data_IF_480291743671
#
_entry.id   IF_480291743671
#
_cell.length_a   1.000
_cell.length_b   1.000
_cell.length_c   1.000
_cell.angle_alpha   90.00
_cell.angle_beta   90.00
_cell.angle_gamma   90.00
#
_symmetry.space_group_name_H-M   'P 1'
#
loop_
_entity.id
_entity.type
_entity.pdbx_description
1 polymer ?
#
# COMPACT_ATOMS: atom_id res chain seq x y z
N UNK A 1 -20.01 -8.00 -0.55
CA UNK A 1 -19.21 -7.53 -0.41
C UNK A 1 -18.82 -6.15 -0.27
N UNK A 2 -18.10 -5.76 0.57
CA UNK A 2 -17.49 -4.54 1.07
C UNK A 2 -16.82 -3.41 0.50
N UNK A 3 -17.34 -1.98 0.52
CA UNK A 3 -16.71 -1.42 -0.28
C UNK A 3 -15.92 0.03 0.91
N UNK A 4 -14.93 0.34 0.79
CA UNK A 4 -13.88 1.32 1.60
C UNK A 4 -13.36 2.40 0.45
N UNK A 5 -13.15 3.09 1.02
CA UNK A 5 -12.70 4.71 1.04
C UNK A 5 -11.26 4.61 0.94
N UNK A 6 -10.64 5.10 0.03
CA UNK A 6 -8.83 5.05 0.02
C UNK A 6 -8.55 6.62 0.48
N UNK A 7 -8.22 6.81 1.68
CA UNK A 7 -7.63 7.73 2.19
C UNK A 7 -7.20 8.95 1.27
N UNK A 8 -5.98 8.42 0.42
CA UNK A 8 -5.27 9.39 -0.30
C UNK A 8 -6.44 10.57 -1.37
N UNK A 9 -7.50 9.76 -1.72
CA UNK A 9 -8.81 10.31 -2.83
C UNK A 9 -9.01 12.02 -2.05
N UNK A 10 -8.68 11.79 -0.68
CA UNK A 10 -8.92 13.75 -0.39
C UNK A 10 -7.55 14.44 0.39
N UNK A 11 -6.77 13.26 0.06
CA UNK A 11 -4.96 13.82 0.85
C UNK A 11 -5.15 15.37 0.10
N UNK A 12 -5.31 15.83 -0.45
CA UNK A 12 -5.13 17.08 -1.50
C UNK A 12 -4.07 17.32 -2.25
N UNK A 13 -3.51 16.11 -2.87
CA UNK A 13 -2.22 15.13 -3.89
C UNK A 13 -2.62 15.88 -5.09
N UNK A 14 -3.93 15.29 -6.01
CA UNK A 14 -3.97 14.75 -6.82
C UNK A 14 -5.23 15.81 -7.40
N UNK A 15 -5.16 16.98 -6.47
CA UNK A 15 -6.55 17.52 -7.16
C UNK A 15 -6.39 18.93 -5.97
N UNK A 16 -6.97 20.06 -6.87
CA UNK A 16 -6.95 21.36 -5.69
C UNK A 16 -7.77 21.69 -4.98
N UNK A 17 -7.52 21.80 -3.83
CA UNK A 17 -8.12 21.64 -2.48
C UNK A 17 -7.52 21.36 -1.32
N UNK A 18 -8.52 22.14 -0.24
CA UNK A 18 -7.37 21.30 1.32
C UNK A 18 -7.67 19.93 1.44
N UNK A 19 -6.94 19.00 1.88
CA UNK A 19 -6.76 18.06 2.43
C UNK A 19 -7.54 17.97 3.63
N UNK A 20 -8.37 16.48 3.71
CA UNK A 20 -9.42 16.39 4.74
C UNK A 20 -8.27 15.66 5.72
N UNK A 21 -8.48 15.91 7.63
CA UNK A 21 -8.00 15.01 8.12
C UNK A 21 -8.07 13.45 7.72
N UNK A 22 -7.58 12.29 8.91
CA UNK A 22 -8.14 10.94 8.71
C UNK A 22 -9.89 10.85 9.36
N UNK A 23 -10.11 12.00 10.22
CA UNK A 23 -11.25 12.32 10.71
C UNK A 23 -12.14 12.74 10.49
N UNK A 24 -12.13 13.74 9.49
CA UNK A 24 -12.79 14.21 8.05
C UNK A 24 -13.34 13.09 6.94
N UNK A 25 -12.33 12.03 7.52
CA UNK A 25 -12.36 11.27 6.09
C UNK A 25 -13.23 10.08 6.31
N UNK A 26 -12.76 9.74 7.81
CA UNK A 26 -14.82 8.40 8.33
C UNK A 26 -15.51 9.57 8.22
N UNK A 27 -15.73 10.54 8.41
CA UNK A 27 -17.16 11.25 8.28
C UNK A 27 -17.75 11.33 6.83
N UNK A 28 -17.04 11.45 5.87
CA UNK A 28 -16.87 11.81 4.50
C UNK A 28 -17.03 9.83 3.82
N UNK A 29 -16.91 9.31 4.55
CA UNK A 29 -16.80 8.12 3.82
C UNK A 29 -18.32 7.32 4.43
N UNK A 30 -18.66 7.99 5.47
CA UNK A 30 -20.01 7.30 6.04
C UNK A 30 -20.97 8.40 5.24
N UNK A 31 -20.63 9.57 4.82
CA UNK A 31 -21.64 10.02 4.08
C UNK A 31 -21.90 9.88 2.99
N UNK A 32 -20.75 8.60 2.46
CA UNK A 32 -20.89 8.61 0.82
C UNK A 32 -21.30 7.03 0.42
N UNK A 33 -21.86 6.44 2.07
CA UNK A 33 -21.85 5.02 1.94
C UNK A 33 -20.84 4.15 2.32
N UNK A 34 -19.59 4.47 2.07
CA UNK A 34 -18.45 3.47 2.56
C UNK A 34 -18.78 2.62 3.56
N UNK A 35 -18.43 1.34 3.76
CA UNK A 35 -18.04 0.51 5.21
C UNK A 35 -16.81 0.78 5.63
N UNK A 36 -15.34 0.80 5.35
CA UNK A 36 -14.75 1.27 5.54
C UNK A 36 -13.60 2.10 4.61
N UNK A 37 -12.57 2.51 5.38
CA UNK A 37 -11.90 3.47 5.04
C UNK A 37 -9.87 2.85 5.19
N UNK A 38 -9.75 2.45 4.31
CA UNK A 38 -7.90 2.70 3.87
C UNK A 38 -7.12 3.68 4.22
N UNK A 39 -6.16 3.39 5.24
CA UNK A 39 -5.56 4.83 5.36
C UNK A 39 -3.92 4.43 4.25
N UNK A 40 -3.37 5.55 3.88
CA UNK A 40 -2.16 5.65 2.83
C UNK A 40 -1.21 6.43 3.99
N UNK A 41 -0.17 5.74 4.40
CA UNK A 41 0.64 6.10 5.27
C UNK A 41 1.53 7.26 4.43
N UNK A 42 0.79 8.51 4.33
CA UNK A 42 1.70 9.18 3.64
C UNK A 42 1.12 11.00 3.88
N UNK A 43 2.12 11.58 3.72
CA UNK A 43 2.10 13.35 3.96
C UNK A 43 1.34 13.54 3.34
N UNK A 44 0.26 14.72 3.17
CA UNK A 44 0.46 15.54 4.39
C UNK A 44 -0.61 14.93 5.71
N UNK A 45 -1.49 13.79 5.15
CA UNK A 45 -2.44 13.63 6.31
C UNK A 45 -2.16 12.25 7.17
N UNK A 46 -1.61 10.99 6.09
CA UNK A 46 -1.59 9.91 6.49
C UNK A 46 -0.23 9.92 7.58
N UNK A 47 0.71 10.28 7.89
CA UNK A 47 1.93 9.45 7.33
C UNK A 47 2.04 9.21 8.98
N UNK A 48 2.28 8.02 9.63
CA UNK A 48 2.98 7.88 11.24
C UNK A 48 3.54 8.25 11.65
N UNK A 49 4.51 9.31 11.11
CA UNK A 49 5.96 10.73 11.55
C UNK A 49 5.13 11.69 12.66
N UNK A 50 3.51 12.08 11.90
CA UNK A 50 2.91 12.87 12.38
C UNK A 50 1.82 13.07 13.20
N UNK A 51 1.10 11.37 13.20
CA UNK A 51 0.38 10.74 14.06
C UNK A 51 0.75 10.50 14.54
N UNK A 52 0.29 11.07 16.12
CA UNK A 52 0.94 10.87 17.60
C UNK A 52 0.16 9.25 18.13
N UNK A 53 0.35 8.92 19.34
CA UNK A 53 -0.70 8.12 19.42
C UNK A 53 -1.94 8.36 19.96
N UNK A 54 -1.67 9.41 20.55
CA UNK A 54 -3.21 10.37 21.07
C UNK A 54 -4.08 10.63 19.96
N UNK A 55 -3.55 10.87 18.55
CA UNK A 55 -4.23 11.16 17.57
C UNK A 55 -4.72 9.70 17.18
N UNK A 56 -4.43 8.48 16.77
CA UNK A 56 -4.79 7.18 17.04
C UNK A 56 -5.68 6.54 17.46
N UNK A 57 -5.62 7.44 18.28
CA UNK A 57 -6.42 6.77 19.73
C UNK A 57 -7.94 7.38 18.93
N UNK A 58 -7.40 9.00 18.82
CA UNK A 58 -8.93 9.83 18.64
C UNK A 58 -9.19 8.74 17.18
N UNK A 59 -8.92 8.99 16.03
CA UNK A 59 -9.29 8.69 14.41
C UNK A 59 -10.10 7.04 14.94
N UNK A 60 -9.65 6.35 15.87
CA UNK A 60 -10.32 4.73 15.99
C UNK A 60 -11.29 4.84 16.66
N UNK A 61 -11.58 6.25 17.62
CA UNK A 61 -12.65 6.57 18.27
C UNK A 61 -13.70 7.31 17.34
N UNK A 62 -13.29 7.72 16.44
CA UNK A 62 -14.26 8.19 15.39
C UNK A 62 -14.81 7.19 14.57
N UNK A 63 -14.04 6.70 14.12
CA UNK A 63 -14.47 5.12 13.35
C UNK A 63 -15.23 4.77 14.21
N UNK A 64 -14.96 3.84 15.15
CA UNK A 64 -15.95 3.67 15.58
C UNK A 64 -17.53 3.89 16.24
N UNK A 65 -17.74 5.21 16.66
CA UNK A 65 -18.62 5.67 16.70
C UNK A 65 -19.59 6.21 15.25
N UNK A 66 -19.07 6.15 14.75
CA UNK A 66 -19.61 6.42 12.33
C UNK A 66 -19.88 4.69 12.43
N UNK A 67 -19.37 3.96 12.91
CA UNK A 67 -19.42 2.38 12.44
C UNK A 67 -18.68 2.21 11.31
N UNK A 68 -17.72 2.98 11.13
CA UNK A 68 -16.72 2.61 9.97
C UNK A 68 -15.47 2.31 10.42
N UNK A 69 -15.13 0.70 9.66
CA UNK A 69 -13.82 -0.13 9.62
C UNK A 69 -12.90 0.69 8.89
N UNK A 70 -11.71 0.56 9.92
CA UNK A 70 -10.16 0.51 9.43
C UNK A 70 -9.61 -0.67 9.19
N UNK A 71 -9.96 -0.59 7.63
CA UNK A 71 -9.70 -1.87 7.23
C UNK A 71 -8.35 -1.81 6.37
N UNK A 72 -7.43 -1.10 6.45
CA UNK A 72 -6.29 -1.54 5.73
C UNK A 72 -5.14 -0.21 6.27
N UNK A 73 -3.83 -0.70 6.27
CA UNK A 73 -2.77 0.60 6.18
C UNK A 73 -2.30 0.66 5.04
N UNK A 74 -2.01 1.57 4.21
CA UNK A 74 -1.22 1.06 3.09
C UNK A 74 0.30 1.67 3.30
N UNK A 75 1.40 1.32 3.04
CA UNK A 75 2.41 1.12 3.32
C UNK A 75 3.51 1.60 1.58
N UNK A 76 4.48 2.88 1.45
CA UNK A 76 4.78 3.24 0.66
C UNK A 76 6.21 2.60 0.43
N UNK A 77 6.24 1.48 0.17
CA UNK A 77 7.41 0.44 0.58
C UNK A 77 8.05 0.44 -1.31
N UNK A 78 9.65 0.13 -0.03
CA UNK A 78 10.60 0.14 -1.63
C UNK A 78 11.63 -0.88 -0.74
N UNK A 79 11.99 -2.63 -1.12
CA UNK A 79 12.81 -3.03 -1.27
C UNK A 79 13.65 -3.04 -2.03
N UNK A 80 13.64 -2.51 -3.26
CA UNK A 80 14.65 -2.91 -4.11
C UNK A 80 15.66 -1.84 -4.39
N UNK A 81 15.79 -0.88 -3.62
CA UNK A 81 17.04 0.33 -4.04
C UNK A 81 18.27 -0.73 -3.96
N UNK A 82 18.87 0.17 -5.05
CA UNK A 82 20.53 -0.24 -5.10
C UNK A 82 21.40 -0.18 -3.51
N UNK A 83 21.04 1.00 -3.06
CA UNK A 83 21.59 1.95 -1.93
C UNK A 83 21.20 1.02 -0.81
N UNK A 84 22.41 0.79 0.52
CA UNK A 84 21.70 -0.31 1.28
C UNK A 84 21.33 0.68 2.54
N UNK A 85 21.42 1.73 3.04
CA UNK A 85 20.85 2.74 3.88
C UNK A 85 19.37 3.19 3.47
N UNK A 86 19.18 2.92 2.19
CA UNK A 86 17.81 3.26 1.74
C UNK A 86 17.34 1.96 1.64
N UNK A 87 17.48 0.77 1.66
CA UNK A 87 16.78 -0.72 2.00
C UNK A 87 16.45 -0.69 3.50
N UNK A 88 17.76 -0.21 4.57
CA UNK A 88 17.71 0.08 6.05
C UNK A 88 16.70 1.16 6.77
N UNK A 89 16.77 2.27 5.60
CA UNK A 89 15.49 3.53 6.19
C UNK A 89 13.91 2.79 5.67
N UNK A 90 13.72 2.45 4.68
CA UNK A 90 12.40 1.42 4.05
C UNK A 90 11.99 0.40 5.54
N UNK A 91 12.98 0.01 5.43
CA UNK A 91 12.44 -1.86 7.10
C UNK A 91 12.62 -0.30 8.40
N UNK A 92 13.23 0.26 8.53
CA UNK A 92 12.42 1.92 9.82
C UNK A 92 11.33 1.96 9.66
N UNK A 93 10.71 2.53 8.58
CA UNK A 93 9.69 3.13 8.27
C UNK A 93 8.28 1.86 8.25
N UNK A 94 8.87 0.93 7.67
CA UNK A 94 8.08 -0.52 7.96
C UNK A 94 7.42 -0.60 9.17
N UNK A 95 8.50 -0.83 9.86
CA UNK A 95 8.58 -0.71 11.52
C UNK A 95 7.43 -0.06 12.15
N UNK A 96 7.04 1.40 11.89
CA UNK A 96 6.65 2.56 12.02
C UNK A 96 5.09 2.51 11.66
N UNK A 97 5.09 1.97 10.51
CA UNK A 97 3.75 1.46 10.13
C UNK A 97 3.06 0.33 10.68
N UNK A 98 3.78 -0.65 11.17
CA UNK A 98 3.11 -1.59 11.33
C UNK A 98 2.77 -1.31 12.67
N UNK A 99 3.45 -0.56 13.55
CA UNK A 99 2.96 -0.24 14.81
C UNK A 99 1.65 0.78 14.61
N UNK A 100 1.99 1.56 14.04
CA UNK A 100 0.72 2.77 13.44
C UNK A 100 -0.64 1.53 12.99
N UNK A 101 -0.77 0.60 12.13
CA UNK A 101 -1.94 -0.14 11.78
C UNK A 101 -2.19 -0.66 13.52
N UNK A 102 -0.90 -1.23 14.05
CA UNK A 102 -1.22 -1.99 15.63
C UNK A 102 -2.14 -0.74 16.57
N UNK A 103 -1.93 0.29 16.61
CA UNK A 103 -2.32 1.63 17.36
C UNK A 103 -3.97 1.19 16.84
N UNK A 104 -4.13 1.63 15.46
CA UNK A 104 -5.55 1.29 15.07
C UNK A 104 -6.34 0.67 15.10
N UNK A 105 -5.80 -0.79 15.50
CA UNK A 105 -6.24 -1.73 15.64
C UNK A 105 -6.74 -1.89 14.02
N UNK A 106 -5.73 -2.35 13.20
CA UNK A 106 -5.91 -2.66 11.81
C UNK A 106 -5.04 -3.79 11.60
N UNK A 107 -5.15 -5.09 10.92
CA UNK A 107 -4.55 -6.16 11.50
C UNK A 107 -4.29 -6.54 9.59
N UNK A 108 -4.01 -5.55 8.67
CA UNK A 108 -3.75 -5.50 7.08
C UNK A 108 -2.78 -4.60 6.98
N UNK A 109 -1.85 -4.76 6.42
CA UNK A 109 -0.66 -3.80 5.69
C UNK A 109 0.01 -4.14 4.14
N UNK A 110 -1.13 -3.55 3.20
CA UNK A 110 -0.80 -3.01 1.84
C UNK A 110 0.62 -2.70 1.37
N UNK A 111 1.31 -3.39 1.04
CA UNK A 111 3.16 -3.35 0.77
C UNK A 111 3.63 -3.27 -0.78
N UNK A 112 4.37 -2.71 -1.24
CA UNK A 112 4.40 -2.81 -2.65
C UNK A 112 5.91 -3.59 -2.71
N UNK A 113 6.19 -4.55 -3.71
CA UNK A 113 7.57 -4.62 -4.10
C UNK A 113 8.76 -3.06 -3.98
N UNK A 114 8.69 -2.57 -4.91
CA UNK A 114 9.07 -0.82 -4.66
C UNK A 114 7.93 -0.03 -5.10
N UNK A 115 7.60 0.81 -4.09
CA UNK A 115 6.78 2.05 -4.80
C UNK A 115 7.56 3.87 -5.65
N UNK A 116 7.22 3.72 -7.02
CA UNK A 116 8.11 4.63 -7.53
C UNK A 116 7.99 6.30 -7.17
N UNK A 117 7.04 6.32 -5.75
CA UNK A 117 7.16 7.62 -5.56
C UNK A 117 6.50 8.66 -6.06
N UNK A 118 6.37 9.59 -5.50
CA UNK A 118 5.08 10.80 -6.20
C UNK A 118 6.40 11.93 -5.81
N UNK A 119 6.05 12.79 -7.10
CA UNK A 119 6.87 14.45 -7.00
C UNK A 119 5.88 14.63 -6.25
N UNK A 120 6.24 15.93 -5.70
CA UNK A 120 5.01 17.30 -5.02
C UNK A 120 5.58 18.69 -4.94
N UNK A 121 6.00 19.44 -6.14
CA UNK A 121 6.69 20.38 -6.34
C UNK A 121 4.98 21.64 -5.49
N UNK A 122 5.57 22.33 -4.97
CA UNK A 122 5.10 23.22 -3.75
C UNK A 122 4.06 24.02 -5.40
N UNK A 123 4.39 24.19 -6.46
CA UNK A 123 3.66 24.70 -7.47
C UNK A 123 2.83 23.72 -7.88
N UNK A 124 2.76 22.73 -7.89
CA UNK A 124 1.81 21.96 -8.75
C UNK A 124 1.26 20.50 -8.38
N UNK A 125 0.51 19.94 -8.97
CA UNK A 125 -0.43 18.85 -7.95
C UNK A 125 0.30 17.66 -7.89
N UNK A 126 0.71 16.87 -7.26
CA UNK A 126 1.55 15.24 -6.90
C UNK A 126 1.15 14.49 -8.28
N UNK A 127 2.17 14.52 -8.94
CA UNK A 127 2.53 13.50 -10.05
C UNK A 127 3.26 11.77 -9.63
N UNK A 128 2.69 10.93 -10.66
CA UNK A 128 3.68 10.07 -10.92
C UNK A 128 4.82 10.26 -11.25
N UNK A 129 5.29 10.94 -12.03
CA UNK A 129 6.16 11.61 -12.51
C UNK A 129 7.71 10.54 -12.91
N UNK A 130 8.11 9.25 -12.04
CA UNK A 130 8.84 8.34 -12.77
C UNK A 130 8.13 7.97 -13.99
N UNK A 131 6.92 7.63 -14.00
CA UNK A 131 5.93 6.98 -15.44
C UNK A 131 6.00 7.99 -16.61
N UNK A 132 6.22 9.43 -16.13
CA UNK A 132 5.64 10.29 -17.30
C UNK A 132 7.34 10.71 -17.66
N UNK A 133 8.61 10.82 -16.81
CA UNK A 133 9.57 11.70 -17.58
C UNK A 133 11.12 10.39 -17.64
N UNK A 134 10.93 9.49 -17.12
CA UNK A 134 12.14 8.73 -17.68
C UNK A 134 13.52 8.53 -16.80
N UNK A 135 13.68 9.78 -15.66
CA UNK A 135 14.52 10.17 -15.59
C UNK A 135 15.19 9.87 -14.28
N UNK A 136 14.62 9.38 -13.19
CA UNK A 136 14.95 9.21 -11.78
C UNK A 136 14.72 7.33 -11.34
N UNK A 137 13.90 6.96 -12.22
CA UNK A 137 14.28 5.70 -11.81
C UNK A 137 14.30 5.27 -13.56
N UNK A 138 15.49 4.74 -13.45
CA UNK A 138 15.20 3.46 -15.14
C UNK A 138 14.09 2.94 -14.13
N UNK A 139 13.50 1.88 -15.02
CA UNK A 139 12.84 0.70 -14.76
C UNK A 139 13.23 0.10 -14.38
N UNK A 140 13.03 -0.81 -12.79
CA UNK A 140 13.86 -1.92 -12.63
C UNK A 140 13.04 -3.13 -13.13
N UNK A 141 14.09 -3.47 -13.92
CA UNK A 141 13.76 -4.53 -14.80
C UNK A 141 13.64 -5.52 -13.94
N UNK A 142 11.92 -6.33 -13.74
CA UNK A 142 11.72 -7.49 -13.25
C UNK A 142 12.73 -8.76 -13.31
N UNK A 143 13.15 -8.87 -14.60
CA UNK A 143 14.37 -9.64 -15.37
C UNK A 143 15.62 -9.18 -14.42
N UNK A 144 16.16 -8.02 -13.63
CA UNK A 144 17.16 -8.51 -12.92
C UNK A 144 16.69 -9.12 -11.28
N UNK A 145 17.32 -10.13 -11.67
CA UNK A 145 17.20 -11.08 -10.34
C UNK A 145 17.86 -10.46 -8.74
N UNK A 146 18.56 -9.39 -9.01
CA UNK A 146 19.34 -8.91 -8.14
C UNK A 146 17.71 -7.93 -7.44
N UNK A 147 17.44 -7.19 -8.20
CA UNK A 147 16.18 -6.50 -7.66
C UNK A 147 15.02 -7.44 -7.14
N UNK A 148 14.97 -8.54 -7.83
CA UNK A 148 13.56 -9.60 -7.23
C UNK A 148 14.06 -9.80 -5.88
N UNK A 149 15.54 -10.67 -6.01
CA UNK A 149 15.91 -10.98 -4.39
C UNK A 149 15.52 -10.07 -3.53
N UNK A 150 16.23 -8.91 -3.47
CA UNK A 150 16.08 -7.87 -3.10
C UNK A 150 14.15 -7.75 -2.52
N UNK A 151 13.69 -7.35 -3.08
CA UNK A 151 12.53 -7.33 -2.86
C UNK A 151 12.05 -8.30 -2.52
N UNK A 152 11.95 -10.08 -2.82
CA UNK A 152 11.73 -11.17 -0.93
C UNK A 152 12.05 -11.10 -0.06
N UNK A 153 13.85 -10.75 0.00
CA UNK A 153 14.59 -10.74 1.19
C UNK A 153 13.56 -9.96 2.23
N UNK A 154 13.73 -8.87 1.67
CA UNK A 154 12.75 -7.70 2.42
C UNK A 154 11.51 -7.63 2.99
N UNK A 155 10.57 -8.51 2.13
CA UNK A 155 9.28 -8.63 2.38
C UNK A 155 9.31 -9.57 3.77
N UNK A 156 9.88 -10.59 2.88
CA UNK A 156 10.26 -11.63 4.40
C UNK A 156 10.71 -11.20 5.96
N UNK A 157 11.65 -10.42 5.69
CA UNK A 157 12.06 -9.57 7.13
C UNK A 157 11.00 -9.00 7.63
N UNK A 158 10.33 -7.73 7.10
CA UNK A 158 8.73 -7.38 7.25
C UNK A 158 7.80 -8.37 7.87
N UNK A 159 7.44 -9.45 7.19
CA UNK A 159 6.77 -10.21 7.17
C UNK A 159 6.70 -11.32 8.68
N UNK A 160 8.16 -11.33 9.33
CA UNK A 160 8.78 -11.76 10.42
C UNK A 160 7.58 -10.99 11.19
N UNK A 161 8.42 -9.75 11.33
CA UNK A 161 8.25 -8.45 12.42
C UNK A 161 6.49 -8.43 12.13
N UNK A 162 5.81 -8.04 11.34
CA UNK A 162 4.34 -7.98 11.30
C UNK A 162 3.46 -9.81 11.56
N UNK A 163 4.26 -10.93 11.76
CA UNK A 163 3.40 -11.66 11.87
C UNK A 163 3.58 -11.63 14.17
N UNK A 164 4.75 -11.19 14.35
CA UNK A 164 4.46 -11.04 16.11
C UNK A 164 3.91 -10.00 16.23
N UNK A 165 3.34 -9.43 15.36
CA UNK A 165 2.44 -8.20 15.65
C UNK A 165 0.83 -8.85 15.31
N UNK A 166 0.32 -9.57 14.85
CA UNK A 166 -0.69 -10.33 14.33
C UNK A 166 -1.04 -9.77 12.81
N UNK A 167 -0.41 -8.98 12.31
CA UNK A 167 -0.63 -8.29 10.80
C UNK A 167 0.20 -8.98 9.96
N UNK A 168 -0.99 -9.19 8.71
CA UNK A 168 -1.22 -9.40 7.49
C UNK A 168 -0.40 -8.63 6.82
N UNK A 169 0.88 -9.35 5.56
CA UNK A 169 1.04 -8.14 4.86
C UNK A 169 0.10 -8.52 3.27
N UNK A 170 0.05 -7.53 2.85
CA UNK A 170 -1.08 -7.46 1.40
C UNK A 170 0.23 -6.91 0.38
N UNK A 171 0.64 -7.67 -0.71
CA UNK A 171 1.31 -7.11 -1.94
C UNK A 171 0.73 -7.48 -2.89
N UNK A 172 0.87 -5.91 -3.21
CA UNK A 172 0.36 -5.20 -4.58
C UNK A 172 0.48 -5.62 -6.20
N UNK A 173 0.11 -6.38 -6.86
CA UNK A 173 0.19 -6.02 -8.44
C UNK A 173 0.81 -4.64 -8.75
N UNK A 174 2.48 -4.12 -8.26
CA UNK A 174 2.72 -2.69 -8.62
C UNK A 174 3.69 -2.62 -9.17
N UNK A 175 3.91 -1.87 -10.78
CA UNK A 175 5.18 -1.63 -11.01
C UNK A 175 5.80 -1.07 -10.32
N UNK A 176 7.30 -0.58 -10.51
CA UNK A 176 8.00 -0.90 -11.68
C UNK A 176 8.74 -2.67 -11.45
N UNK A 177 8.23 -3.03 -10.41
CA UNK A 177 9.32 -4.34 -9.99
C UNK A 177 8.18 -5.12 -10.77
N UNK A 178 7.16 -5.57 -10.39
CA UNK A 178 6.23 -6.26 -10.87
C UNK A 178 5.73 -5.59 -11.87
N UNK A 179 5.07 -6.87 -13.12
CA UNK A 179 4.14 -6.57 -14.13
C UNK A 179 3.01 -5.64 -13.60
N UNK A 180 2.16 -5.02 -14.69
CA UNK A 180 0.92 -4.93 -14.11
C UNK A 180 -0.20 -5.83 -14.35
N UNK A 181 -0.17 -6.97 -14.02
CA UNK A 181 -0.50 -8.63 -14.67
C UNK A 181 -0.66 -8.85 -13.36
N UNK A 182 -1.01 -10.48 -13.39
CA UNK A 182 -1.04 -11.15 -11.99
C UNK A 182 -0.18 -12.25 -11.93
N UNK A 183 0.76 -12.78 -13.08
CA UNK A 183 1.95 -13.77 -13.05
C UNK A 183 3.27 -13.55 -12.41
N UNK A 184 3.53 -12.56 -12.63
CA UNK A 184 4.61 -11.93 -11.31
C UNK A 184 4.66 -11.91 -9.89
N UNK A 185 3.32 -11.57 -9.92
CA UNK A 185 3.20 -11.22 -8.43
C UNK A 185 2.73 -12.49 -7.42
N UNK A 186 2.45 -13.71 -8.37
CA UNK A 186 1.82 -15.02 -7.84
C UNK A 186 3.21 -15.55 -7.70
N UNK A 187 3.97 -15.40 -8.40
CA UNK A 187 5.53 -15.94 -8.70
C UNK A 187 6.48 -15.41 -7.72
N UNK A 188 6.11 -14.13 -7.14
CA UNK A 188 6.72 -13.55 -6.07
C UNK A 188 6.41 -14.14 -4.73
N UNK A 189 4.94 -14.05 -5.08
CA UNK A 189 4.44 -14.68 -3.50
C UNK A 189 4.66 -15.97 -3.19
N UNK A 190 4.53 -16.62 -4.58
CA UNK A 190 5.05 -18.23 -4.01
C UNK A 190 6.73 -18.04 -3.55
N UNK A 191 7.39 -17.43 -4.20
CA UNK A 191 8.51 -17.10 -3.38
C UNK A 191 8.78 -16.87 -2.30
N UNK A 192 8.13 -15.82 -1.82
CA UNK A 192 8.18 -15.49 -0.56
C UNK A 192 7.58 -16.31 0.51
N UNK A 193 7.04 -17.21 0.23
CA UNK A 193 5.93 -18.16 1.20
C UNK A 193 6.37 -18.11 2.70
N UNK A 194 5.69 -17.04 2.80
CA UNK A 194 4.96 -16.86 4.12
C UNK A 194 3.46 -16.84 4.19
N UNK A 195 3.05 -17.49 5.44
CA UNK A 195 1.55 -17.53 5.79
C UNK A 195 1.19 -16.42 6.23
N UNK A 196 1.75 -15.33 6.57
CA UNK A 196 1.48 -13.93 6.87
C UNK A 196 1.22 -12.95 5.53
N UNK A 197 1.79 -13.29 4.30
CA UNK A 197 1.69 -12.83 3.22
C UNK A 197 0.78 -13.02 2.00
N UNK A 198 0.01 -11.92 1.91
CA UNK A 198 -1.18 -12.09 1.40
C UNK A 198 -1.40 -11.19 -0.21
N UNK A 199 -2.09 -10.88 -0.69
CA UNK A 199 -2.39 -10.46 -1.69
C UNK A 199 -3.29 -9.72 -1.90
N UNK A 200 -3.17 -8.11 -2.72
CA UNK A 200 -3.92 -7.01 -3.03
C UNK A 200 -3.55 -7.20 -4.82
N UNK A 201 -5.00 -7.89 -4.97
CA UNK A 201 -4.73 -8.02 -6.09
C UNK A 201 -5.98 -6.26 -6.69
N UNK A 202 -5.12 -5.43 -7.13
CA UNK A 202 -5.29 -4.57 -8.01
C UNK A 202 -5.69 -4.07 -9.57
N UNK A 203 -6.71 -4.65 -10.05
CA UNK A 203 -7.16 -4.63 -11.44
C UNK A 203 -7.06 -3.55 -12.38
N UNK A 204 -7.42 -2.31 -11.88
CA UNK A 204 -7.15 -1.21 -12.15
C UNK A 204 -5.38 -1.30 -12.82
N UNK A 205 -4.59 -1.65 -12.49
CA UNK A 205 -3.08 -1.75 -12.94
C UNK A 205 -3.06 -3.21 -13.81
N UNK A 206 -3.63 -4.25 -13.87
CA UNK A 206 -3.54 -4.99 -15.04
C UNK A 206 -3.30 -4.06 -16.91
N UNK A 207 -2.75 -4.90 -17.37
CA UNK A 207 -2.21 -4.43 -18.81
C UNK A 207 -3.64 -4.74 -19.67
N UNK A 208 -4.55 -5.51 -19.45
CA UNK A 208 -5.25 -6.29 -20.00
C UNK A 208 -6.75 -6.30 -19.49
N UNK A 209 -7.16 -5.39 -18.38
CA UNK A 209 -7.87 -5.19 -17.45
C UNK A 209 -9.24 -5.04 -18.18
N UNK A 210 -8.87 -5.19 -19.64
CA UNK A 210 -9.99 -4.86 -20.17
C UNK A 210 -10.89 -6.30 -20.96
N UNK A 211 -10.23 -6.98 -20.79
CA UNK A 211 -10.62 -8.68 -21.07
C UNK A 211 -10.72 -9.26 -19.87
N UNK A 212 -12.28 -9.15 -19.98
CA UNK A 212 -12.91 -9.67 -18.84
C UNK A 212 -12.36 -11.35 -18.19
N UNK A 213 -12.36 -11.87 -19.21
CA UNK A 213 -11.96 -13.32 -18.98
C UNK A 213 -10.26 -13.62 -18.20
N UNK A 214 -9.44 -12.66 -18.76
CA UNK A 214 -7.77 -12.36 -18.12
C UNK A 214 -8.28 -11.76 -16.68
N UNK A 215 -9.07 -11.03 -16.32
CA UNK A 215 -9.56 -10.59 -15.03
C UNK A 215 -10.14 -11.94 -14.19
N UNK A 216 -10.93 -12.34 -14.82
CA UNK A 216 -11.39 -13.58 -13.70
C UNK A 216 -10.14 -15.15 -13.65
N UNK A 217 -9.28 -15.20 -14.82
CA UNK A 217 -8.07 -15.89 -14.65
C UNK A 217 -6.91 -15.56 -13.40
N UNK A 218 -7.12 -14.78 -13.05
CA UNK A 218 -6.39 -13.43 -12.08
C UNK A 218 -7.00 -13.71 -10.92
N UNK A 219 -8.18 -13.64 -10.57
CA UNK A 219 -8.79 -14.20 -9.92
C UNK A 219 -8.93 -15.39 -9.54
N UNK A 220 -9.25 -16.54 -9.98
CA UNK A 220 -9.42 -18.05 -10.32
C UNK A 220 -7.76 -18.21 -9.57
N UNK A 221 -6.86 -18.01 -10.29
CA UNK A 221 -5.46 -18.28 -10.27
C UNK A 221 -4.62 -17.59 -8.35
N UNK A 222 -5.38 -16.40 -8.25
CA UNK A 222 -4.73 -15.59 -6.93
C UNK A 222 -5.65 -16.01 -5.78
N UNK A 223 -6.49 -16.60 -6.10
CA UNK A 223 -7.66 -16.85 -5.00
C UNK A 223 -7.43 -17.37 -3.67
N UNK A 224 -6.57 -18.34 -3.32
CA UNK A 224 -6.19 -18.58 -2.51
C UNK A 224 -5.23 -17.55 -1.52
N UNK A 225 -4.91 -16.98 -2.26
CA UNK A 225 -3.70 -15.46 -1.96
C UNK A 225 -4.57 -14.36 -1.49
N UNK A 226 -5.67 -14.24 -1.89
CA UNK A 226 -6.19 -12.67 -2.08
C UNK A 226 -6.78 -12.74 -0.73
N UNK A 227 -7.17 -11.46 0.21
CA UNK A 227 -7.16 -11.33 1.31
C UNK A 227 -8.47 -9.84 1.35
#
# INVERSE_FOLDING_TARGET
>A
MKFALLSVTYAGLFYAGKPLTLEQQVHKAKALGFEGLAIETKRPIGSPLDITKKDRERIKAVAMDEGITLCGVESMSNFCSRHMEERENNLAMMRLVLEFAKDLGVDMVKIFAAWPGIINDEEALASYAPYERGNYFKPVNASDLRVWNRAVTGIREVADQAADMGITLLLQNHAPVLNPGYEDTLAMMQEIDKPNVKLCLDVPLFSDRQKTDYVREAVDKCAKYIR
#
